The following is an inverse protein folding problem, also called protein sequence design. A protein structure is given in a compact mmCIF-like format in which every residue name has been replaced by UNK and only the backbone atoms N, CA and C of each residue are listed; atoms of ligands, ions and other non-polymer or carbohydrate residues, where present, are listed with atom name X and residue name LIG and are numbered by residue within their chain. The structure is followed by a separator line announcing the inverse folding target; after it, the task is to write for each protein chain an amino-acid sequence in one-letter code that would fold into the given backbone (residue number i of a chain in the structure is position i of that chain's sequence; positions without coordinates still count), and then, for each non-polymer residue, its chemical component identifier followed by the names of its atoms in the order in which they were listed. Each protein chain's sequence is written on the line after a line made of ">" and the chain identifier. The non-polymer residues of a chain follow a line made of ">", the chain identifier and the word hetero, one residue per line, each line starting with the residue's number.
data_IF_571514956565
#
_entry.id   IF_571514956565
#
_cell.length_a   1.000
_cell.length_b   1.000
_cell.length_c   1.000
_cell.angle_alpha   90.00
_cell.angle_beta   90.00
_cell.angle_gamma   90.00
#
_symmetry.space_group_name_H-M   'P 1'
#
loop_
_entity.id
_entity.type
_entity.pdbx_description
1 polymer ?
#
# COMPACT_ATOMS: atom_id res chain seq x y z
N UNK A 1 -15.16 -1.50 -19.78
CA UNK A 1 -15.16 -0.29 -19.40
C UNK A 1 -14.93 -0.35 -17.78
N UNK A 2 -15.77 -1.04 -17.10
CA UNK A 2 -15.48 -1.26 -15.26
C UNK A 2 -14.26 -1.36 -14.78
N UNK A 3 -13.48 -2.68 -15.75
CA UNK A 3 -12.27 -3.39 -15.30
C UNK A 3 -11.15 -2.13 -15.40
N UNK A 4 -11.22 -1.47 -16.77
CA UNK A 4 -9.60 -0.50 -16.65
C UNK A 4 -9.90 0.55 -16.00
N UNK A 5 -11.45 1.34 -15.64
CA UNK A 5 -11.84 2.06 -14.89
C UNK A 5 -11.67 1.69 -13.22
N UNK A 6 -11.55 0.59 -12.80
CA UNK A 6 -10.92 0.13 -11.59
C UNK A 6 -9.50 0.05 -11.69
N UNK A 7 -8.86 -0.65 -12.75
CA UNK A 7 -7.61 -0.62 -12.85
C UNK A 7 -7.04 1.11 -12.76
N UNK A 8 -7.72 1.88 -12.76
CA UNK A 8 -7.22 3.23 -12.89
C UNK A 8 -7.15 3.49 -11.32
N UNK A 9 -8.33 3.33 -10.91
CA UNK A 9 -9.08 3.44 -9.77
C UNK A 9 -7.76 3.24 -8.26
N UNK A 10 -7.54 1.37 -8.67
CA UNK A 10 -6.46 1.36 -7.77
C UNK A 10 -5.23 1.69 -7.76
N UNK A 11 -5.15 2.60 -8.73
CA UNK A 11 -3.62 3.17 -8.92
C UNK A 11 -3.42 4.56 -8.48
N UNK A 12 -4.36 5.24 -8.69
CA UNK A 12 -5.10 6.41 -8.26
C UNK A 12 -4.66 6.49 -6.63
N UNK A 13 -5.47 5.50 -5.74
CA UNK A 13 -5.96 4.78 -4.53
C UNK A 13 -4.50 4.52 -3.74
N UNK A 14 -3.65 3.82 -4.55
CA UNK A 14 -2.33 3.17 -3.94
C UNK A 14 -1.59 4.52 -4.19
N UNK A 15 -1.20 5.63 -5.36
CA UNK A 15 -0.75 6.37 -4.99
C UNK A 15 -1.04 7.44 -4.56
N UNK A 16 -2.08 7.97 -3.85
CA UNK A 16 -2.63 8.84 -2.84
C UNK A 16 -2.34 8.17 -1.09
N UNK A 17 -2.09 6.62 -1.21
CA UNK A 17 -2.15 6.34 0.28
C UNK A 17 -0.67 6.47 0.38
N UNK A 18 0.46 6.06 -0.49
CA UNK A 18 1.64 6.38 -0.33
C UNK A 18 2.11 7.53 0.07
N UNK A 19 1.47 8.57 -0.57
CA UNK A 19 1.96 9.76 -0.09
C UNK A 19 1.51 10.56 1.57
N UNK A 20 0.52 9.45 2.37
CA UNK A 20 0.76 9.57 3.32
C UNK A 20 2.04 9.79 4.28
N UNK A 21 2.30 10.83 5.22
CA UNK A 21 3.25 11.07 5.79
C UNK A 21 3.26 10.37 6.99
N UNK A 22 2.45 10.09 7.96
CA UNK A 22 2.17 9.50 9.11
C UNK A 22 0.71 8.70 8.67
N UNK A 23 0.82 7.58 9.46
CA UNK A 23 0.03 6.08 9.69
C UNK A 23 -0.22 5.76 10.92
N UNK A 24 -1.07 6.20 11.57
CA UNK A 24 -1.49 5.81 12.90
C UNK A 24 -2.08 4.42 12.87
N UNK A 25 -2.23 3.68 13.84
CA UNK A 25 -2.95 2.48 14.02
C UNK A 25 -4.50 2.70 13.67
N UNK A 26 -4.95 4.15 13.78
CA UNK A 26 -6.10 4.69 13.78
C UNK A 26 -6.21 4.96 12.39
N UNK A 27 -5.48 5.34 11.69
CA UNK A 27 -5.23 6.02 10.71
C UNK A 27 -5.37 4.72 9.25
N UNK A 28 -4.32 3.55 9.30
CA UNK A 28 -4.74 2.51 8.93
C UNK A 28 -6.01 1.70 8.91
N UNK A 29 -6.05 1.91 9.89
CA UNK A 29 -7.37 0.87 10.12
C UNK A 29 -9.06 1.53 9.22
N UNK A 30 -8.39 2.84 9.40
CA UNK A 30 -9.52 3.78 8.78
C UNK A 30 -9.24 3.73 6.87
N UNK A 31 -7.87 3.24 6.76
CA UNK A 31 -7.52 3.38 5.38
C UNK A 31 -8.32 2.15 4.69
N UNK A 32 -8.20 0.89 5.60
CA UNK A 32 -8.81 -0.05 5.38
C UNK A 32 -10.28 -0.26 5.20
N UNK A 33 -11.20 0.46 6.23
CA UNK A 33 -12.52 1.03 6.29
C UNK A 33 -13.13 1.39 5.14
N UNK A 34 -11.97 2.64 4.50
CA UNK A 34 -12.62 3.43 3.29
C UNK A 34 -12.42 2.68 1.70
N UNK A 35 -11.16 1.60 2.06
CA UNK A 35 -10.87 0.97 0.92
C UNK A 35 -12.55 -0.11 0.66
N UNK A 36 -12.85 -0.51 2.08
CA UNK A 36 -13.63 -1.81 1.55
C UNK A 36 -15.16 -0.98 1.64
N UNK A 37 -15.34 0.02 1.96
CA UNK A 37 -16.60 0.74 1.79
C UNK A 37 -16.70 1.09 0.05
N UNK A 38 -15.13 1.34 -0.40
CA UNK A 38 -15.20 1.84 -2.21
C UNK A 38 -15.23 -0.01 -2.55
N UNK A 39 -14.73 -0.54 -2.27
CA UNK A 39 -15.49 -2.08 -2.96
C UNK A 39 -16.85 -2.30 -2.75
N UNK A 40 -17.22 -2.29 -1.77
CA UNK A 40 -18.63 -2.56 -1.60
C UNK A 40 -19.51 -1.62 -2.55
N UNK A 41 -19.31 -0.29 -2.49
CA UNK A 41 -19.92 0.97 -3.10
C UNK A 41 -20.18 0.48 -4.72
N UNK A 42 -18.56 -0.32 -4.81
CA UNK A 42 -18.23 -0.58 -6.61
C UNK A 42 -18.98 -1.48 -6.93
N UNK A 43 -19.21 -2.47 -6.31
CA UNK A 43 -19.88 -4.18 -6.12
C UNK A 43 -21.35 -3.78 -6.63
N UNK A 44 -21.91 -2.50 -6.28
CA UNK A 44 -23.24 -2.43 -6.02
C UNK A 44 -23.64 -1.80 -7.35
N UNK A 45 -22.60 -0.88 -8.16
CA UNK A 45 -22.87 -0.34 -8.86
C UNK A 45 -22.24 -0.98 -10.66
N UNK A 46 -21.38 -1.73 -9.87
CA UNK A 46 -21.08 -2.05 -11.43
C UNK A 46 -22.10 -3.72 -11.72
N UNK A 47 -21.72 -4.16 -13.14
CA UNK A 47 -21.75 -5.80 -13.51
C UNK A 47 -21.61 -6.98 -12.36
N UNK A 48 -22.23 -7.83 -12.42
CA UNK A 48 -22.07 -8.89 -11.51
C UNK A 48 -20.86 -9.77 -11.95
N UNK A 49 -20.27 -9.95 -13.24
CA UNK A 49 -19.03 -10.43 -13.32
C UNK A 49 -17.88 -9.48 -13.10
N UNK A 50 -17.67 -8.09 -12.66
CA UNK A 50 -16.87 -7.44 -12.13
C UNK A 50 -16.59 -7.46 -11.03
N UNK A 51 -15.49 -8.12 -10.82
CA UNK A 51 -14.49 -8.52 -9.23
C UNK A 51 -14.02 -7.32 -8.87
N UNK A 52 -14.54 -6.28 -8.02
CA UNK A 52 -13.58 -5.19 -7.40
C UNK A 52 -13.24 -5.85 -6.47
N UNK A 53 -13.45 -6.50 -5.49
CA UNK A 53 -11.98 -7.21 -4.39
C UNK A 53 -10.86 -7.43 -4.73
N UNK A 54 -10.72 -7.99 -6.20
CA UNK A 54 -9.62 -8.51 -6.96
C UNK A 54 -8.80 -7.44 -7.13
N UNK A 55 -9.29 -6.26 -7.66
CA UNK A 55 -8.83 -5.15 -8.45
C UNK A 55 -8.44 -4.00 -7.67
N UNK A 56 -8.96 -4.39 -6.21
CA UNK A 56 -8.18 -3.34 -5.26
C UNK A 56 -6.96 -4.19 -4.50
N UNK A 57 -6.73 -5.35 -4.91
CA UNK A 57 -5.90 -6.21 -4.30
C UNK A 57 -4.26 -5.86 -3.86
N UNK A 58 -4.11 -4.78 -4.81
CA UNK A 58 -2.82 -4.42 -4.79
C UNK A 58 -2.78 -2.83 -3.84
N UNK A 59 -4.11 -2.51 -3.43
CA UNK A 59 -3.99 -1.16 -2.39
C UNK A 59 -4.16 -1.84 -1.23
N UNK A 60 -5.30 -3.19 -1.17
CA UNK A 60 -5.10 -3.71 0.16
C UNK A 60 -4.06 -4.13 1.10
N UNK A 61 -2.82 -4.66 0.22
CA UNK A 61 -2.23 -5.86 0.36
C UNK A 61 -0.99 -4.33 0.95
N UNK A 62 -0.87 -3.04 -0.19
CA UNK A 62 -0.11 -1.79 0.59
C UNK A 62 -0.42 -1.10 1.91
N UNK A 63 -1.67 -1.22 2.41
CA UNK A 63 -2.30 -0.99 3.65
C UNK A 63 -1.90 -2.09 4.60
N UNK A 64 -1.95 -3.57 4.04
CA UNK A 64 -1.47 -4.37 4.95
C UNK A 64 -0.40 -4.57 5.36
N UNK A 65 0.68 -3.78 4.44
CA UNK A 65 2.17 -3.53 4.71
C UNK A 65 2.70 -3.45 6.26
N UNK A 66 2.13 -1.86 6.44
CA UNK A 66 2.08 -1.41 7.71
C UNK A 66 2.21 -2.32 8.74
N UNK A 67 1.63 -3.42 8.37
CA UNK A 67 1.85 -4.68 9.54
C UNK A 67 3.08 -5.76 9.62
N UNK A 68 3.47 -5.85 8.33
CA UNK A 68 4.81 -6.72 8.25
C UNK A 68 5.92 -5.76 9.28
N UNK A 69 6.56 -6.72 10.27
CA UNK A 69 7.52 -6.70 10.75
C UNK A 69 8.59 -6.68 9.98
N UNK A 70 9.37 -5.23 10.55
CA UNK A 70 10.65 -4.38 10.14
C UNK A 70 11.68 -4.99 9.68
N UNK A 71 12.17 -6.36 10.79
CA UNK A 71 13.31 -7.26 9.57
C UNK A 71 12.17 -8.05 8.41
N UNK A 72 10.65 -8.10 7.75
CA UNK A 72 10.34 -8.67 6.88
C UNK A 72 10.61 -7.52 6.00
N UNK A 73 10.53 -6.70 5.74
CA UNK A 73 10.46 -5.26 5.30
C UNK A 73 10.79 -5.53 3.79
N UNK A 74 12.13 -5.90 3.79
CA UNK A 74 13.14 -5.69 2.40
C UNK A 74 12.30 -7.33 1.64
N UNK A 75 12.29 -8.13 2.37
CA UNK A 75 11.62 -9.70 1.87
C UNK A 75 10.67 -9.13 0.89
N UNK A 76 9.42 -8.57 2.18
CA UNK A 76 8.05 -8.18 1.39
C UNK A 76 8.01 -7.03 -0.02
N UNK A 77 8.91 -6.00 0.33
CA UNK A 77 9.15 -5.41 -1.18
C UNK A 77 9.62 -6.36 -2.44
N UNK A 78 10.16 -7.37 -2.29
CA UNK A 78 11.04 -8.33 -3.46
C UNK A 78 9.68 -9.19 -3.70
N UNK A 79 9.22 -9.47 -2.80
CA UNK A 79 8.19 -10.18 -3.27
C UNK A 79 6.61 -9.40 -4.01
N UNK A 80 6.77 -8.54 -3.76
CA UNK A 80 5.78 -7.28 -4.95
C UNK A 80 6.40 -6.55 -5.25
N UNK A 81 6.57 -6.82 -6.73
CA UNK A 81 7.13 -6.22 -7.40
C UNK A 81 6.05 -5.28 -8.53
N UNK A 82 5.03 -5.06 -8.37
CA UNK A 82 4.14 -4.34 -8.35
C UNK A 82 4.14 -2.97 -7.93
N UNK A 83 4.68 -2.93 -6.89
CA UNK A 83 5.18 -1.48 -6.37
C UNK A 83 6.41 -0.58 -6.89
N UNK A 84 6.14 0.69 -7.64
CA UNK A 84 7.34 1.49 -7.73
C UNK A 84 8.43 1.29 -6.14
N UNK A 85 9.43 1.71 -7.05
CA UNK A 85 10.55 2.02 -6.19
C UNK A 85 10.17 3.11 -4.94
N UNK A 86 9.19 4.42 -5.08
CA UNK A 86 9.04 5.56 -4.68
C UNK A 86 7.86 5.45 -3.64
N UNK A 87 6.77 4.58 -3.95
CA UNK A 87 5.97 3.86 -3.11
C UNK A 87 6.85 2.85 -1.75
N UNK A 88 7.31 2.34 -2.08
CA UNK A 88 8.30 0.95 -1.29
C UNK A 88 9.21 2.44 -0.87
N UNK A 89 10.06 3.57 -0.90
CA UNK A 89 10.64 3.80 -0.47
C UNK A 89 9.57 4.81 0.52
N UNK A 90 8.40 5.50 0.21
CA UNK A 90 7.10 6.07 0.99
C UNK A 90 6.73 5.45 2.28
N UNK A 91 6.64 4.11 2.03
CA UNK A 91 5.83 2.85 2.94
C UNK A 91 6.96 2.56 4.02
N UNK A 92 8.43 2.35 3.60
CA UNK A 92 9.29 2.31 4.85
C UNK A 92 9.37 3.49 5.52
N UNK A 93 9.53 4.78 4.92
CA UNK A 93 9.88 5.88 5.72
C UNK A 93 8.95 6.19 6.35
N UNK A 94 7.44 6.27 6.20
CA UNK A 94 6.24 6.27 7.29
C UNK A 94 6.04 5.03 8.31
N UNK A 95 6.65 3.55 7.88
CA UNK A 95 6.51 2.70 8.85
C UNK A 95 8.07 3.31 9.84
N UNK A 96 8.95 3.38 9.38
CA UNK A 96 10.18 3.94 10.17
C UNK A 96 9.75 4.86 11.29
N UNK A 97 9.53 5.69 10.70
CA UNK A 97 9.03 7.11 11.84
C UNK A 97 7.95 6.55 12.72
N UNK A 98 6.73 6.21 12.06
CA UNK A 98 5.88 5.35 13.17
C UNK A 98 6.11 4.47 14.55
N UNK A 99 7.42 3.55 14.18
CA UNK A 99 8.10 2.77 14.62
C UNK A 99 9.28 3.42 15.95
N UNK A 100 9.53 4.92 15.24
CA UNK A 100 10.65 5.68 15.61
C UNK A 100 12.14 5.11 15.70
N UNK A 101 12.17 4.52 14.77
CA UNK A 101 13.54 3.88 13.88
C UNK A 101 14.58 4.79 13.98
N UNK A 102 15.63 4.55 14.65
CA UNK A 102 16.75 4.59 14.40
C UNK A 102 17.39 5.48 12.96
N UNK A 103 18.13 6.49 12.81
CA UNK A 103 18.29 7.45 11.46
C UNK A 103 19.13 6.35 10.91
N UNK A 104 20.66 5.35 11.49
CA UNK A 104 21.38 4.82 10.66
C UNK A 104 20.57 3.24 10.41
N UNK A 105 19.46 2.84 11.19
CA UNK A 105 18.65 1.59 10.36
C UNK A 105 18.24 2.14 9.69
N UNK A 106 17.23 2.75 9.64
CA UNK A 106 16.51 3.25 8.55
C UNK A 106 17.32 3.54 7.03
N UNK A 107 18.66 4.68 7.15
CA UNK A 107 19.43 4.91 6.01
C UNK A 107 19.83 3.24 5.39
N UNK A 108 20.26 2.42 5.96
CA UNK A 108 20.58 0.67 5.40
C UNK A 108 19.45 0.27 5.22
N UNK A 109 18.16 0.11 5.60
CA UNK A 109 16.90 -0.23 5.04
C UNK A 109 16.31 0.38 3.51
N UNK A 110 16.60 1.90 3.63
CA UNK A 110 16.23 2.12 2.43
C UNK A 110 17.53 2.14 1.19
N UNK A 111 18.85 2.04 1.62
CA UNK A 111 19.52 1.68 0.44
C UNK A 111 19.37 -0.37 -0.23
N UNK A 112 18.55 -0.94 0.87
CA UNK A 112 18.27 -2.04 0.17
C UNK A 112 17.10 -2.36 -0.66
N UNK A 113 16.15 -1.18 0.01
CA UNK A 113 14.97 -1.03 -0.87
C UNK A 113 15.41 -0.26 -2.18
N UNK A 114 16.14 0.66 -2.17
CA UNK A 114 16.27 1.38 -3.53
C UNK A 114 17.28 0.10 -4.31
N UNK A 115 17.77 -0.55 -3.91
CA UNK A 115 18.34 -1.93 -5.32
C UNK A 115 17.14 -2.89 -5.42
N UNK A 116 16.01 -2.75 -5.49
CA UNK A 116 15.22 -3.38 -5.82
C UNK A 116 14.69 -2.67 -7.18
N UNK A 117 15.83 -2.45 -8.17
CA UNK A 117 14.74 -3.02 -9.55
C UNK A 117 15.52 -3.36 -9.68
#
# INVERSE_FOLDING_TARGET
>A
MWNKALDALAQILLEGFSRVRRCTVEGRAAMTLDLQGFIKGTESLSPRDVDAHSKMRIVDNYIKAFYVPEQELVHWAHTHPEYTRTQLVNLVTCIADNNKMKRKALKDLLVQIESIA
#
